data_IF_517503195589
#
_entry.id   IF_517503195589
#
_cell.length_a   1.000
_cell.length_b   1.000
_cell.length_c   1.000
_cell.angle_alpha   90.00
_cell.angle_beta   90.00
_cell.angle_gamma   90.00
#
_symmetry.space_group_name_H-M   'P 1'
#
loop_
_entity.id
_entity.type
_entity.pdbx_description
1 polymer ?
#
# COMPACT_ATOMS: atom_id res chain seq x y z
N UNK A 1 -7.53 -29.29 -12.98
CA UNK A 1 -6.21 -28.23 -12.52
C UNK A 1 -6.91 -26.63 -12.95
N UNK A 2 -6.55 -26.12 -11.96
CA UNK A 2 -7.25 -24.45 -12.05
C UNK A 2 -5.80 -23.91 -12.59
N UNK A 3 -6.17 -22.97 -13.60
CA UNK A 3 -5.14 -21.79 -14.64
C UNK A 3 -6.17 -20.77 -15.43
N UNK A 4 -5.32 -20.12 -15.31
CA UNK A 4 -5.80 -18.73 -15.69
C UNK A 4 -5.62 -18.70 -17.14
N UNK A 5 -6.85 -18.16 -17.81
CA UNK A 5 -7.67 -18.13 -19.69
C UNK A 5 -6.73 -17.11 -20.21
N UNK A 6 -7.01 -17.27 -21.20
CA UNK A 6 -5.92 -15.80 -22.12
C UNK A 6 -6.65 -14.40 -21.48
N UNK A 7 -7.35 -14.15 -20.94
CA UNK A 7 -7.80 -12.66 -20.63
C UNK A 7 -7.23 -12.25 -18.51
N UNK A 8 -6.71 -13.60 -18.49
CA UNK A 8 -6.05 -13.81 -16.87
C UNK A 8 -6.90 -14.25 -16.12
N UNK A 9 -7.97 -14.76 -16.18
CA UNK A 9 -9.36 -14.56 -15.34
C UNK A 9 -9.36 -16.53 -14.98
N UNK A 10 -9.37 -16.83 -13.78
CA UNK A 10 -9.52 -17.91 -13.27
C UNK A 10 -10.80 -19.06 -13.91
N UNK A 11 -11.36 -18.43 -13.31
CA UNK A 11 -13.35 -18.71 -13.46
C UNK A 11 -13.61 -18.12 -14.95
N UNK A 12 -14.89 -19.05 -15.76
CA UNK A 12 -15.51 -18.08 -16.19
C UNK A 12 -17.05 -17.53 -15.63
N UNK A 13 -17.07 -16.37 -17.13
CA UNK A 13 -18.06 -15.05 -16.56
C UNK A 13 -17.60 -14.13 -15.24
N UNK A 14 -16.17 -14.10 -14.73
CA UNK A 14 -15.53 -13.30 -13.81
C UNK A 14 -16.97 -11.93 -13.37
N UNK A 15 -17.24 -11.15 -14.63
CA UNK A 15 -18.61 -10.53 -14.05
C UNK A 15 -19.62 -10.35 -13.49
N UNK A 16 -20.11 -11.80 -13.09
CA UNK A 16 -21.20 -12.60 -12.58
C UNK A 16 -21.25 -12.03 -10.96
N UNK A 17 -19.85 -11.79 -10.49
CA UNK A 17 -19.64 -11.60 -8.78
C UNK A 17 -20.38 -12.55 -7.95
N UNK A 18 -19.88 -13.63 -8.76
CA UNK A 18 -20.20 -14.87 -7.86
C UNK A 18 -19.11 -15.34 -6.76
N UNK A 19 -19.27 -16.18 -5.86
CA UNK A 19 -17.92 -16.88 -4.81
C UNK A 19 -18.08 -18.07 -5.44
N UNK A 20 -16.72 -18.57 -5.53
CA UNK A 20 -16.55 -20.08 -6.27
C UNK A 20 -15.64 -20.71 -5.00
N UNK A 21 -16.26 -21.57 -4.74
CA UNK A 21 -15.76 -22.64 -3.49
C UNK A 21 -14.40 -23.37 -4.24
N UNK A 22 -13.36 -23.37 -3.75
CA UNK A 22 -12.21 -24.25 -4.01
C UNK A 22 -11.72 -25.40 -2.95
N UNK A 23 -11.05 -26.36 -3.76
CA UNK A 23 -10.17 -27.30 -2.36
C UNK A 23 -8.83 -27.16 -2.07
N UNK A 24 -8.22 -28.19 -1.64
CA UNK A 24 -6.82 -28.18 -0.99
C UNK A 24 -5.67 -28.03 -2.70
N UNK A 25 -6.26 -29.20 -3.72
CA UNK A 25 -5.80 -29.09 -4.80
C UNK A 25 -5.81 -27.97 -5.49
N UNK A 26 -6.78 -27.05 -5.79
CA UNK A 26 -6.79 -26.39 -6.41
C UNK A 26 -6.08 -25.03 -5.84
N UNK A 27 -5.67 -25.01 -4.62
CA UNK A 27 -4.86 -24.15 -3.61
C UNK A 27 -3.73 -23.71 -4.33
N UNK A 28 -2.83 -25.79 -4.18
CA UNK A 28 -2.14 -26.18 -4.61
C UNK A 28 -1.63 -25.22 -6.54
N UNK A 29 -2.23 -25.84 -7.34
CA UNK A 29 -2.67 -25.41 -8.82
C UNK A 29 -1.95 -23.70 -8.23
N UNK A 30 -2.81 -23.18 -7.67
CA UNK A 30 -2.65 -21.77 -7.84
C UNK A 30 -0.85 -21.28 -6.75
N UNK A 31 -0.73 -22.44 -6.11
CA UNK A 31 0.60 -21.79 -5.80
C UNK A 31 1.88 -22.53 -6.69
N UNK A 32 1.09 -23.09 -7.71
CA UNK A 32 2.20 -23.90 -8.88
C UNK A 32 2.16 -22.41 -10.10
N UNK A 33 0.98 -21.85 -10.00
CA UNK A 33 1.02 -20.65 -11.18
C UNK A 33 1.51 -19.49 -10.37
N UNK A 34 1.96 -19.17 -9.20
CA UNK A 34 2.33 -18.01 -8.44
C UNK A 34 4.26 -18.27 -8.85
N UNK A 35 4.45 -19.40 -9.08
CA UNK A 35 6.01 -20.10 -9.14
C UNK A 35 6.22 -19.29 -10.52
N UNK A 36 4.78 -19.94 -11.76
CA UNK A 36 5.02 -19.76 -12.97
C UNK A 36 5.41 -18.16 -13.33
N UNK A 37 4.16 -17.34 -12.65
CA UNK A 37 4.30 -15.61 -12.46
C UNK A 37 6.21 -15.26 -12.23
N UNK A 38 6.64 -15.47 -10.77
CA UNK A 38 7.93 -15.57 -10.89
C UNK A 38 9.16 -15.36 -11.90
N UNK A 39 8.40 -17.28 -12.85
CA UNK A 39 9.61 -17.14 -13.74
C UNK A 39 9.24 -16.12 -14.98
N UNK A 40 8.24 -15.80 -15.17
CA UNK A 40 7.81 -14.94 -16.28
C UNK A 40 8.39 -13.56 -16.13
N UNK A 41 8.03 -13.00 -14.79
CA UNK A 41 8.29 -11.51 -14.55
C UNK A 41 9.81 -11.57 -14.14
N UNK A 42 10.64 -12.43 -13.78
CA UNK A 42 12.36 -12.49 -14.27
C UNK A 42 12.37 -12.96 -15.08
N UNK A 43 12.27 -13.60 -16.51
CA UNK A 43 11.85 -13.34 -17.81
C UNK A 43 12.59 -12.16 -18.01
N UNK A 44 11.12 -11.46 -17.96
CA UNK A 44 10.86 -9.99 -18.82
C UNK A 44 12.05 -8.89 -17.76
N UNK A 45 12.67 -9.02 -16.77
CA UNK A 45 13.68 -8.69 -16.78
C UNK A 45 14.74 -8.76 -16.99
N UNK A 46 15.08 -9.67 -17.30
CA UNK A 46 16.40 -9.99 -18.23
C UNK A 46 16.54 -10.07 -19.06
N UNK A 47 15.05 -9.55 -20.22
CA UNK A 47 15.10 -8.98 -21.35
C UNK A 47 15.05 -7.54 -21.49
N UNK A 48 14.77 -6.62 -20.48
CA UNK A 48 15.11 -5.52 -20.25
C UNK A 48 16.37 -4.87 -19.70
N UNK A 49 17.13 -5.68 -19.01
CA UNK A 49 18.87 -5.91 -19.01
C UNK A 49 19.41 -5.76 -20.05
N UNK A 50 19.29 -6.47 -20.71
CA UNK A 50 19.99 -6.70 -22.01
C UNK A 50 19.78 -6.11 -23.09
N UNK A 51 18.21 -5.30 -23.55
CA UNK A 51 17.95 -4.21 -24.28
C UNK A 51 18.52 -2.80 -23.56
N UNK A 52 19.11 -2.74 -22.58
CA UNK A 52 19.47 -1.46 -21.93
C UNK A 52 21.02 -1.34 -22.23
N UNK A 53 21.70 -2.76 -21.84
CA UNK A 53 23.15 -2.94 -22.22
C UNK A 53 23.59 -2.80 -23.59
N UNK A 54 22.59 -3.39 -24.54
CA UNK A 54 23.44 -3.26 -25.91
C UNK A 54 22.53 -2.20 -26.64
N UNK A 55 23.40 -1.72 -27.82
CA UNK A 55 23.26 -0.89 -28.83
C UNK A 55 22.52 -1.75 -29.84
N UNK A 56 20.68 -1.87 -29.58
CA UNK A 56 19.94 -2.42 -29.78
C UNK A 56 19.87 -3.47 -31.29
N UNK A 57 19.67 -4.64 -30.60
CA UNK A 57 19.17 -5.71 -31.18
C UNK A 57 18.30 -5.61 -32.62
N UNK A 58 18.80 -6.63 -33.38
CA UNK A 58 17.70 -6.47 -34.87
C UNK A 58 16.46 -6.46 -34.81
N UNK A 59 15.47 -6.26 -33.85
CA UNK A 59 14.05 -6.55 -33.35
C UNK A 59 13.75 -5.28 -32.58
N UNK A 60 13.47 -4.49 -33.09
CA UNK A 60 13.14 -2.98 -32.86
C UNK A 60 11.70 -3.21 -32.19
N UNK A 61 11.20 -3.16 -30.88
CA UNK A 61 9.97 -3.18 -30.81
C UNK A 61 9.06 -1.68 -30.63
N UNK A 62 8.15 -1.60 -30.92
CA UNK A 62 7.59 -0.44 -30.65
C UNK A 62 7.63 0.32 -29.31
N UNK A 63 8.29 1.70 -29.67
CA UNK A 63 8.67 2.45 -28.40
C UNK A 63 7.52 2.43 -26.86
N UNK A 64 6.42 2.40 -27.20
CA UNK A 64 5.21 1.90 -26.13
C UNK A 64 5.54 1.22 -25.50
N UNK A 65 5.36 -0.21 -26.25
CA UNK A 65 5.65 -1.57 -25.63
C UNK A 65 6.90 -1.53 -25.15
N UNK A 66 8.07 -0.93 -24.96
CA UNK A 66 9.31 -1.18 -24.84
C UNK A 66 9.35 -0.09 -23.46
N UNK A 67 8.88 0.63 -23.30
CA UNK A 67 8.46 2.16 -22.59
C UNK A 67 7.54 1.02 -21.50
N UNK A 68 6.46 0.35 -21.52
CA UNK A 68 5.42 0.00 -20.51
C UNK A 68 6.28 -1.51 -20.05
N UNK A 69 7.25 -2.37 -20.82
CA UNK A 69 8.37 -3.08 -20.42
C UNK A 69 9.26 -2.83 -19.50
N UNK A 70 9.81 -1.39 -19.23
CA UNK A 70 10.71 -0.67 -18.39
C UNK A 70 9.84 -0.62 -17.11
N UNK A 71 9.22 0.15 -17.27
CA UNK A 71 8.12 0.41 -16.24
C UNK A 71 7.69 -0.81 -15.29
N UNK A 72 7.61 -1.90 -15.62
CA UNK A 72 6.94 -2.69 -15.17
C UNK A 72 8.13 -3.90 -14.57
N UNK A 73 9.33 -3.50 -15.07
CA UNK A 73 10.51 -4.19 -13.91
C UNK A 73 10.76 -3.16 -12.98
N UNK A 74 11.27 -4.07 -12.10
CA UNK A 74 11.51 -3.70 -10.79
C UNK A 74 13.36 -2.48 -11.14
N UNK A 75 13.11 -1.40 -10.56
CA UNK A 75 14.38 -0.65 -10.45
C UNK A 75 13.98 0.73 -11.16
N UNK A 76 12.69 0.91 -11.96
CA UNK A 76 12.42 2.26 -12.52
C UNK A 76 11.48 3.08 -12.05
N UNK A 77 12.73 4.51 -11.54
CA UNK A 77 11.71 5.88 -11.47
C UNK A 77 10.58 6.15 -12.41
N UNK A 78 9.22 6.23 -11.69
CA UNK A 78 8.11 6.59 -12.01
C UNK A 78 7.18 7.95 -10.96
N UNK A 79 7.16 8.89 -12.27
CA UNK A 79 6.21 9.82 -11.98
C UNK A 79 4.53 9.58 -11.30
N UNK A 80 3.82 9.16 -10.62
CA UNK A 80 2.23 8.98 -10.16
C UNK A 80 1.88 10.13 -10.04
N UNK A 81 0.48 10.36 -10.51
CA UNK A 81 -0.54 11.17 -10.89
C UNK A 81 -0.64 11.81 -9.18
N UNK A 82 -0.48 11.07 -8.14
CA UNK A 82 -0.29 11.61 -6.69
C UNK A 82 0.67 12.28 -6.58
N UNK A 83 1.54 12.55 -7.68
CA UNK A 83 2.10 13.66 -7.06
C UNK A 83 3.88 13.36 -6.47
N UNK A 84 4.45 12.05 -6.87
CA UNK A 84 5.24 11.26 -5.71
C UNK A 84 5.93 10.44 -7.08
N UNK A 85 7.02 10.38 -6.98
CA UNK A 85 8.21 9.11 -7.55
C UNK A 85 8.04 8.12 -7.05
N UNK A 86 7.71 6.98 -7.52
CA UNK A 86 8.20 5.89 -6.99
C UNK A 86 9.29 4.71 -7.85
N UNK A 87 10.05 4.51 -7.00
CA UNK A 87 10.71 3.21 -7.65
C UNK A 87 10.05 1.58 -7.76
N UNK A 88 9.46 1.34 -8.78
CA UNK A 88 8.85 0.31 -8.86
C UNK A 88 9.46 -1.23 -8.64
N UNK A 89 8.52 -2.09 -8.32
CA UNK A 89 9.21 -3.76 -8.30
C UNK A 89 8.77 -4.38 -9.72
N UNK A 90 9.40 -6.11 -9.71
CA UNK A 90 8.59 -6.68 -11.00
C UNK A 90 7.33 -6.87 -10.48
N UNK A 91 6.34 -6.56 -11.55
CA UNK A 91 5.33 -6.72 -11.56
C UNK A 91 4.57 -8.01 -12.32
N UNK A 92 3.67 -8.95 -11.38
CA UNK A 92 3.25 -10.43 -11.97
C UNK A 92 1.93 -9.83 -12.95
N UNK A 93 1.66 -10.80 -13.78
CA UNK A 93 0.01 -9.99 -14.29
C UNK A 93 -1.34 -10.14 -14.02
N UNK A 94 -1.25 -10.69 -12.31
CA UNK A 94 -2.19 -10.59 -11.05
C UNK A 94 -2.07 -10.03 -9.86
N UNK A 95 -3.53 -9.40 -9.67
CA UNK A 95 -3.74 -8.91 -7.98
C UNK A 95 -4.51 -9.71 -7.41
N UNK A 96 -4.05 -9.95 -5.60
CA UNK A 96 -4.74 -10.56 -5.02
C UNK A 96 -4.95 -9.64 -3.68
N UNK A 97 -6.01 -9.92 -2.79
CA UNK A 97 -6.04 -9.77 -1.39
C UNK A 97 -6.46 -11.23 -0.80
N UNK A 98 -6.34 -11.53 0.53
CA UNK A 98 -6.63 -12.17 1.18
C UNK A 98 -7.24 -12.04 2.34
N UNK A 99 -8.66 -12.40 2.49
CA UNK A 99 -9.37 -12.39 3.84
C UNK A 99 -8.98 -13.57 5.02
N UNK A 100 -8.85 -13.88 6.40
CA UNK A 100 -8.82 -15.03 6.86
C UNK A 100 -10.09 -15.41 7.55
N UNK A 101 -10.95 -14.69 6.93
CA UNK A 101 -12.53 -14.73 7.18
C UNK A 101 -13.37 -14.54 6.54
N UNK A 102 -14.60 -14.77 6.24
CA UNK A 102 -15.68 -14.51 5.11
C UNK A 102 -16.10 -12.82 5.79
N UNK A 103 -15.61 -11.42 5.20
CA UNK A 103 -16.12 -9.90 5.75
C UNK A 103 -17.64 -9.49 5.04
N UNK A 104 -18.02 -9.26 5.57
CA UNK A 104 -19.76 -8.36 5.14
C UNK A 104 -19.29 -7.31 3.85
N UNK A 105 -17.76 -6.68 4.30
CA UNK A 105 -17.15 -5.62 3.77
C UNK A 105 -16.38 -5.53 3.67
N UNK A 106 -15.45 -5.49 1.85
CA UNK A 106 -13.95 -5.15 2.44
C UNK A 106 -13.40 -4.11 2.04
N UNK A 107 -13.50 -3.02 3.10
CA UNK A 107 -13.38 -1.38 2.51
C UNK A 107 -12.04 -1.21 3.58
N UNK A 108 -11.19 0.18 3.28
CA UNK A 108 -10.01 0.86 3.96
C UNK A 108 -10.39 0.62 5.31
N UNK A 109 -9.38 1.11 6.10
CA UNK A 109 -9.52 1.33 7.92
C UNK A 109 -9.89 2.77 7.83
N UNK A 110 -10.08 3.72 7.17
CA UNK A 110 -10.64 4.87 7.68
C UNK A 110 -12.26 4.68 7.01
N UNK A 111 -12.45 3.91 5.87
CA UNK A 111 -14.07 3.64 5.74
C UNK A 111 -15.08 2.96 6.64
N UNK A 112 -14.27 2.13 7.27
CA UNK A 112 -14.40 1.16 8.78
C UNK A 112 -14.88 1.77 9.86
N UNK A 113 -13.81 3.16 10.15
CA UNK A 113 -14.44 4.21 10.89
C UNK A 113 -15.52 4.84 10.98
N UNK A 114 -16.13 5.54 9.68
CA UNK A 114 -16.75 5.88 9.46
C UNK A 114 -18.16 5.64 8.83
N UNK A 115 -18.37 4.17 8.91
CA UNK A 115 -19.35 3.48 8.92
C UNK A 115 -20.29 3.43 10.37
N UNK A 116 -22.04 3.74 9.62
CA UNK A 116 -22.63 4.31 10.40
C UNK A 116 -22.75 5.95 10.74
N UNK A 117 -21.97 6.50 10.59
CA UNK A 117 -21.61 8.10 10.82
C UNK A 117 -22.30 9.01 9.47
N UNK A 118 -22.50 10.57 10.36
CA UNK A 118 -23.15 11.43 9.19
C UNK A 118 -21.79 11.54 8.12
N UNK A 119 -21.83 12.20 7.58
CA UNK A 119 -21.21 13.23 6.01
C UNK A 119 -20.50 14.10 7.05
N UNK A 120 -21.13 15.01 7.47
CA UNK A 120 -20.10 15.89 8.69
C UNK A 120 -19.13 14.78 9.55
N UNK A 121 -19.65 13.90 10.10
CA UNK A 121 -18.51 13.21 11.12
C UNK A 121 -17.38 12.45 10.27
N UNK A 122 -18.03 12.13 8.94
CA UNK A 122 -17.15 11.51 7.75
C UNK A 122 -15.69 12.24 7.73
N UNK A 123 -16.49 13.49 7.49
CA UNK A 123 -15.14 14.41 6.83
C UNK A 123 -14.22 14.77 8.49
N UNK A 124 -14.78 14.93 9.96
CA UNK A 124 -14.60 15.11 10.58
C UNK A 124 -13.06 13.80 11.47
N UNK A 125 -13.66 12.52 11.04
CA UNK A 125 -12.91 11.34 10.99
C UNK A 125 -11.59 11.65 9.91
N UNK A 126 -11.85 12.00 9.07
CA UNK A 126 -10.81 11.76 7.50
C UNK A 126 -9.35 12.92 8.31
N UNK A 127 -10.11 14.50 8.51
CA UNK A 127 -9.34 15.49 8.84
C UNK A 127 -8.32 14.62 10.39
N UNK A 128 -8.92 13.69 11.28
CA UNK A 128 -8.13 13.57 12.32
C UNK A 128 -7.28 12.44 11.98
N UNK A 129 -7.62 11.45 10.98
CA UNK A 129 -7.21 10.79 10.68
C UNK A 129 -5.93 10.92 9.46
N UNK A 130 -5.63 11.87 9.20
CA UNK A 130 -4.57 12.92 8.12
C UNK A 130 -3.94 13.64 9.06
N UNK A 131 -3.89 14.16 10.01
CA UNK A 131 -3.19 14.55 10.79
C UNK A 131 -2.25 13.58 11.95
N UNK A 132 -3.00 12.35 12.10
CA UNK A 132 -2.33 11.37 12.74
C UNK A 132 -1.40 10.90 11.85
N UNK A 133 -1.80 10.54 10.35
CA UNK A 133 -0.79 10.32 9.60
C UNK A 133 0.36 11.25 9.40
N UNK A 134 0.53 12.48 9.38
CA UNK A 134 1.17 13.48 9.15
C UNK A 134 2.21 13.10 10.36
N UNK A 135 1.66 13.20 11.85
CA UNK A 135 2.27 13.23 12.87
C UNK A 135 3.18 11.79 12.85
N UNK A 136 2.57 11.08 12.16
CA UNK A 136 3.61 9.61 11.84
C UNK A 136 4.54 9.97 10.89
N UNK A 137 4.45 10.69 9.89
CA UNK A 137 5.86 11.09 8.97
C UNK A 137 6.58 11.98 9.70
N UNK A 138 6.18 12.88 10.65
CA UNK A 138 7.77 13.68 11.48
C UNK A 138 8.10 12.77 12.48
N UNK A 139 7.41 11.81 12.97
CA UNK A 139 8.05 11.01 13.34
C UNK A 139 8.82 9.86 13.18
N UNK A 140 8.52 8.85 11.86
CA UNK A 140 9.64 8.52 11.40
C UNK A 140 10.50 9.45 10.59
N UNK A 141 10.47 10.34 10.33
CA UNK A 141 11.75 11.48 9.34
C UNK A 141 13.19 11.25 10.44
N UNK A 142 12.86 11.26 12.07
CA UNK A 142 14.01 10.53 12.98
C UNK A 142 15.13 9.33 12.71
N UNK A 143 14.42 8.28 11.82
CA UNK A 143 15.08 7.04 11.50
C UNK A 143 15.62 7.77 10.47
N UNK A 144 17.75 7.33 10.69
CA UNK A 144 18.18 7.39 9.60
C UNK A 144 18.04 7.78 7.47
N UNK A 145 17.35 6.31 7.53
CA UNK A 145 16.94 5.94 6.37
C UNK A 145 15.89 6.72 5.43
N UNK A 146 14.93 7.11 6.82
CA UNK A 146 14.14 7.93 5.50
C UNK A 146 14.65 9.28 5.71
N UNK A 147 15.01 10.27 5.90
CA UNK A 147 15.81 11.39 5.05
C UNK A 147 16.51 11.10 4.26
N UNK A 148 17.12 10.28 4.95
CA UNK A 148 18.21 9.80 3.23
C UNK A 148 17.28 9.00 2.18
N UNK A 149 16.40 8.24 2.36
CA UNK A 149 15.77 8.01 1.14
C UNK A 149 14.89 8.65 0.05
N UNK A 150 14.24 9.77 1.09
CA UNK A 150 13.94 11.00 0.46
C UNK A 150 14.78 11.80 -0.69
N UNK A 151 16.16 11.74 0.09
CA UNK A 151 16.94 12.97 -0.64
C UNK A 151 17.75 11.77 -2.01
N UNK A 152 18.05 10.82 -1.66
CA UNK A 152 18.86 9.84 -2.65
C UNK A 152 18.02 8.74 -3.62
N UNK A 153 16.97 8.65 -3.84
CA UNK A 153 16.52 7.51 -3.69
C UNK A 153 14.72 7.66 -4.52
N UNK A 154 14.12 7.70 -3.50
CA UNK A 154 12.71 8.12 -4.13
C UNK A 154 11.66 8.99 -3.14
N UNK A 155 10.55 9.32 -3.58
CA UNK A 155 9.80 10.03 -2.51
C UNK A 155 8.72 8.80 -1.95
N UNK A 156 8.67 9.42 -0.34
CA UNK A 156 8.35 8.82 0.49
C UNK A 156 6.55 8.74 0.28
N UNK A 157 5.83 7.76 0.09
CA UNK A 157 4.66 7.48 0.19
C UNK A 157 3.99 7.35 1.57
N UNK A 158 3.96 8.79 2.05
CA UNK A 158 3.14 8.79 3.49
C UNK A 158 2.00 7.70 3.83
N UNK A 159 0.91 8.03 3.07
CA UNK A 159 -0.36 7.09 3.26
C UNK A 159 -0.24 5.80 3.10
N UNK A 160 1.02 5.08 1.98
CA UNK A 160 1.25 3.88 1.98
C UNK A 160 2.25 3.32 3.34
N UNK A 161 2.59 3.86 3.93
CA UNK A 161 2.97 3.50 5.36
C UNK A 161 2.53 3.69 6.05
N UNK A 162 1.49 5.13 6.23
CA UNK A 162 0.48 4.83 7.21
C UNK A 162 -0.37 3.70 7.50
N UNK A 163 -0.57 3.36 6.55
CA UNK A 163 -1.67 2.35 5.95
C UNK A 163 -1.08 0.70 6.46
N UNK A 164 0.40 0.66 6.00
CA UNK A 164 1.28 -0.54 6.35
C UNK A 164 1.14 -0.64 8.49
N UNK A 165 1.80 0.49 9.21
CA UNK A 165 1.32 0.55 10.09
C UNK A 165 0.66 1.10 11.28
N UNK A 166 -0.43 0.71 10.61
CA UNK A 166 -1.79 0.68 11.06
C UNK A 166 -2.42 2.12 11.39
N UNK A 167 -2.46 3.06 10.73
CA UNK A 167 -3.20 3.70 10.52
C UNK A 167 -4.24 4.09 9.98
N UNK A 168 -5.38 5.04 9.94
CA UNK A 168 -6.54 5.08 9.28
C UNK A 168 -6.10 5.78 8.24
N UNK A 169 -6.45 4.80 6.82
CA UNK A 169 -6.47 5.50 5.62
C UNK A 169 -7.64 5.04 4.73
N UNK A 170 -8.03 5.53 3.32
CA UNK A 170 -8.73 5.65 2.04
C UNK A 170 -8.23 4.16 1.36
N UNK A 171 -7.12 3.81 1.91
CA UNK A 171 -6.40 2.79 1.04
C UNK A 171 -7.16 1.87 1.45
N UNK A 172 -6.57 0.29 0.26
CA UNK A 172 -6.96 -1.19 0.38
C UNK A 172 -5.60 -1.53 -0.19
N UNK A 173 -5.25 -2.55 0.33
CA UNK A 173 -3.65 -3.38 0.30
C UNK A 173 -3.95 -4.21 -0.66
N UNK A 174 -3.37 -4.22 -1.95
CA UNK A 174 -3.33 -5.58 -3.15
C UNK A 174 -2.14 -5.75 -3.03
N UNK A 175 -2.03 -7.16 -3.31
CA UNK A 175 -0.66 -7.63 -3.92
C UNK A 175 -0.66 -9.09 -4.83
N UNK A 176 0.79 -8.60 -5.47
CA UNK A 176 0.87 -9.29 -6.80
C UNK A 176 1.30 -10.43 -6.88
N UNK A 177 1.50 -11.32 -5.69
CA UNK A 177 1.92 -12.39 -5.32
C UNK A 177 0.72 -13.35 -4.41
N UNK A 178 0.12 -14.30 -5.29
CA UNK A 178 -0.77 -15.27 -4.53
C UNK A 178 -0.12 -15.59 -3.18
N UNK A 179 1.01 -16.26 -2.78
CA UNK A 179 1.54 -16.87 -1.88
C UNK A 179 1.32 -15.70 -0.82
N UNK A 180 1.49 -14.52 -0.98
CA UNK A 180 1.44 -13.19 0.12
C UNK A 180 -0.21 -13.06 0.82
N UNK A 181 -0.99 -12.84 -0.69
CA UNK A 181 -2.55 -13.29 -0.32
C UNK A 181 -3.07 -14.28 0.52
N UNK A 182 -2.48 -15.68 -0.13
CA UNK A 182 -2.99 -16.98 0.76
C UNK A 182 -2.58 -16.84 2.39
N UNK A 183 -1.07 -16.53 2.42
CA UNK A 183 -0.90 -15.54 3.73
C UNK A 183 -1.94 -15.28 4.66
N UNK A 184 -2.29 -14.19 4.34
CA UNK A 184 -3.29 -12.87 5.09
C UNK A 184 -4.58 -14.18 4.59
N UNK A 185 -4.81 -14.78 4.04
CA UNK A 185 -6.05 -15.48 4.29
C UNK A 185 -5.87 -16.76 4.96
N UNK A 186 -4.50 -17.08 5.89
CA UNK A 186 -5.05 -18.72 6.88
C UNK A 186 -4.20 -17.95 7.62
N UNK A 187 -4.08 -16.95 8.02
CA UNK A 187 -3.42 -16.38 9.35
C UNK A 187 -3.69 -15.42 9.82
N UNK A 188 -3.65 -15.10 11.38
CA UNK A 188 -3.98 -14.17 11.79
C UNK A 188 -3.23 -13.14 12.56
N UNK A 189 -3.44 -11.73 12.56
CA UNK A 189 -2.34 -10.47 12.90
C UNK A 189 -2.29 -11.07 14.78
N UNK A 190 -1.34 -11.05 15.47
CA UNK A 190 -1.40 -10.33 16.63
C UNK A 190 -0.76 -9.04 17.36
N UNK A 191 -1.84 -8.02 17.37
CA UNK A 191 -1.17 -6.44 17.66
C UNK A 191 -0.50 -6.01 18.94
N UNK A 192 -0.43 -7.55 19.71
CA UNK A 192 0.39 -7.38 21.47
C UNK A 192 1.58 -7.92 21.00
N UNK A 193 1.84 -8.59 20.02
CA UNK A 193 3.29 -8.77 19.62
C UNK A 193 4.09 -8.14 18.22
N UNK A 194 3.30 -7.60 17.44
CA UNK A 194 3.42 -7.12 16.29
C UNK A 194 3.96 -8.07 14.82
N UNK A 195 2.92 -9.32 15.22
CA UNK A 195 3.21 -10.07 14.15
C UNK A 195 2.15 -11.52 13.92
N UNK A 196 2.29 -11.94 12.68
CA UNK A 196 1.45 -13.09 12.39
C UNK A 196 1.47 -14.64 12.78
N UNK A 197 0.29 -15.25 13.17
CA UNK A 197 0.57 -16.86 13.85
C UNK A 197 -0.73 -17.58 12.92
N UNK A 198 -0.43 -18.89 12.82
CA UNK A 198 -1.33 -19.49 12.31
C UNK A 198 -2.75 -19.59 12.93
N UNK A 199 -4.28 -19.63 12.56
CA UNK A 199 -5.14 -19.64 12.79
C UNK A 199 -4.91 -20.82 13.62
N UNK A 200 -6.32 -20.94 14.86
CA UNK A 200 -6.33 -22.09 15.92
C UNK A 200 -7.60 -23.02 15.58
N UNK A 201 -7.65 -24.07 15.92
CA UNK A 201 -9.17 -24.47 15.83
C UNK A 201 -10.28 -23.18 16.63
N UNK A 202 -10.12 -23.00 17.51
CA UNK A 202 -10.85 -21.57 17.61
C UNK A 202 -11.25 -20.12 17.53
N UNK A 203 -9.94 -19.82 16.43
CA UNK A 203 -10.34 -18.97 15.48
C UNK A 203 -11.32 -19.47 14.31
N UNK A 204 -10.83 -20.47 14.00
CA UNK A 204 -11.96 -21.26 12.41
C UNK A 204 -13.25 -21.40 13.01
N UNK A 205 -13.63 -21.96 14.38
CA UNK A 205 -14.91 -22.34 14.74
C UNK A 205 -15.74 -21.16 15.37
N UNK A 206 -14.96 -19.66 15.03
CA UNK A 206 -15.42 -18.87 16.03
C UNK A 206 -17.17 -18.29 15.65
N UNK A 207 -17.40 -18.01 14.54
CA UNK A 207 -18.04 -18.03 13.54
C UNK A 207 -18.68 -18.93 12.45
N UNK A 208 -19.82 -19.06 11.47
CA UNK A 208 -19.70 -19.73 10.22
C UNK A 208 -18.99 -19.04 9.24
N UNK A 209 -18.65 -17.73 9.18
CA UNK A 209 -18.33 -17.20 8.48
C UNK A 209 -16.53 -16.90 8.62
N UNK A 210 -16.16 -17.12 9.56
CA UNK A 210 -14.86 -17.26 10.23
C UNK A 210 -13.96 -19.28 9.80
N UNK A 211 -15.26 -20.42 9.23
CA UNK A 211 -14.80 -21.40 8.34
C UNK A 211 -14.26 -21.27 7.21
N UNK A 212 -14.25 -20.54 6.66
CA UNK A 212 -13.82 -20.21 5.23
C UNK A 212 -12.73 -18.80 4.93
N UNK A 213 -11.37 -19.04 4.36
CA UNK A 213 -10.55 -17.97 3.91
C UNK A 213 -11.31 -17.24 2.72
N UNK A 214 -10.64 -16.36 2.19
CA UNK A 214 -11.34 -15.99 1.30
C UNK A 214 -9.88 -15.02 0.76
N UNK A 215 -9.91 -15.01 -1.04
CA UNK A 215 -8.92 -14.48 -2.15
C UNK A 215 -9.61 -13.60 -3.35
N UNK A 216 -9.73 -12.34 -2.35
CA UNK A 216 -10.16 -11.68 -4.04
C UNK A 216 -8.97 -11.58 -5.37
N UNK A 217 -9.49 -11.86 -6.47
CA UNK A 217 -8.71 -11.47 -7.38
C UNK A 217 -8.45 -10.78 -8.67
N UNK A 218 -8.06 -10.22 -9.46
CA UNK A 218 -8.18 -9.16 -10.55
C UNK A 218 -6.95 -9.59 -11.30
N UNK A 219 -7.14 -9.61 -13.14
CA UNK A 219 -6.08 -9.45 -13.58
C UNK A 219 -5.32 -8.10 -13.57
N UNK A 220 -4.28 -8.13 -13.80
CA UNK A 220 -3.61 -6.76 -13.61
C UNK A 220 -3.63 -5.29 -14.79
N UNK A 221 -4.58 -5.50 -15.95
CA UNK A 221 -5.09 -4.72 -16.49
C UNK A 221 -6.28 -4.15 -16.64
N UNK A 222 -7.14 -4.99 -15.70
CA UNK A 222 -8.16 -4.53 -15.23
C UNK A 222 -8.18 -3.28 -14.03
N UNK A 223 -6.90 -3.14 -13.13
CA UNK A 223 -6.88 -2.26 -11.99
C UNK A 223 -5.39 -1.30 -12.09
N UNK A 224 -4.41 -1.84 -12.67
CA UNK A 224 -3.36 -1.28 -12.66
C UNK A 224 -3.02 -0.55 -13.46
N UNK A 225 -2.96 1.37 -12.49
CA UNK A 225 -2.18 2.31 -13.32
C UNK A 225 -1.31 2.18 -14.41
N UNK A 226 -0.69 1.63 -14.55
CA UNK A 226 0.63 1.03 -15.69
C UNK A 226 0.30 0.18 -16.50
N UNK A 227 -0.78 -0.86 -16.36
CA UNK A 227 -1.23 -2.17 -17.73
C UNK A 227 -2.76 -2.26 -18.06
N UNK A 228 -3.46 -0.39 -17.62
CA UNK A 228 -4.18 -0.55 -18.46
C UNK A 228 -6.03 -0.16 -17.57
N UNK A 229 -5.57 -0.35 -16.43
CA UNK A 229 -6.75 0.29 -15.63
C UNK A 229 -6.71 1.49 -15.33
N UNK A 230 -6.22 2.58 -15.66
CA UNK A 230 -6.26 4.09 -15.62
C UNK A 230 -6.64 4.28 -17.35
N UNK A 231 -6.82 3.67 -17.63
CA UNK A 231 -7.52 4.08 -19.78
C UNK A 231 -8.54 5.09 -19.61
N UNK A 232 -9.21 4.73 -19.05
CA UNK A 232 -10.76 5.63 -18.94
C UNK A 232 -10.45 6.94 -17.94
N UNK A 233 -9.71 6.60 -17.25
CA UNK A 233 -9.27 7.81 -16.32
C UNK A 233 -8.22 8.50 -17.07
N UNK A 234 -7.49 7.99 -17.73
CA UNK A 234 -6.80 9.10 -18.66
C UNK A 234 -7.45 9.65 -19.59
N UNK A 235 -8.51 9.45 -20.40
CA UNK A 235 -9.64 9.87 -21.07
C UNK A 235 -10.29 11.13 -20.46
N UNK A 236 -10.86 10.82 -19.38
CA UNK A 236 -11.41 11.88 -19.12
C UNK A 236 -10.72 13.39 -18.07
N UNK A 237 -9.17 12.94 -18.04
CA UNK A 237 -7.75 13.99 -17.78
C UNK A 237 -7.12 14.30 -18.86
N UNK A 238 -7.86 14.12 -20.07
CA UNK A 238 -6.70 14.20 -21.55
C UNK A 238 -6.33 15.99 -21.28
N UNK A 239 -7.72 17.13 -21.01
CA UNK A 239 -7.04 18.39 -21.25
C UNK A 239 -7.01 18.66 -19.55
N UNK A 240 -6.37 18.30 -18.56
CA UNK A 240 -6.29 18.78 -17.19
C UNK A 240 -5.14 19.12 -17.34
N UNK A 241 -5.07 20.94 -16.95
CA UNK A 241 -3.75 21.73 -16.51
C UNK A 241 -3.26 21.89 -14.69
N UNK A 242 -4.17 20.90 -13.89
CA UNK A 242 -3.95 20.89 -12.99
C UNK A 242 -2.36 21.57 -12.16
N UNK A 243 -2.00 22.19 -11.57
CA UNK A 243 -0.68 22.51 -10.65
C UNK A 243 -0.59 21.34 -9.77
N UNK A 244 -1.85 21.29 -9.26
CA UNK A 244 -1.88 20.44 -7.91
C UNK A 244 -2.09 18.76 -7.85
N UNK A 245 -1.22 17.87 -7.63
CA UNK A 245 -1.30 16.64 -7.57
C UNK A 245 -2.66 16.22 -7.24
N UNK A 246 -3.20 14.68 -7.64
CA UNK A 246 -4.16 14.29 -6.92
C UNK A 246 -4.23 13.69 -5.60
N UNK A 247 -5.18 13.61 -5.02
CA UNK A 247 -5.10 13.29 -3.31
C UNK A 247 -5.80 12.05 -3.58
N UNK A 248 -5.79 10.87 -2.73
CA UNK A 248 -5.86 9.66 -2.58
C UNK A 248 -7.44 9.62 -1.79
N UNK A 249 -7.40 10.98 -1.18
CA UNK A 249 -8.61 11.45 -0.25
C UNK A 249 -9.66 11.82 -1.18
N UNK A 250 -9.53 12.66 -2.08
CA UNK A 250 -10.40 13.27 -3.13
C UNK A 250 -11.56 12.29 -3.80
N UNK A 251 -11.42 11.19 -4.17
CA UNK A 251 -11.74 9.81 -4.85
C UNK A 251 -12.02 10.04 -6.27
N UNK A 252 -10.86 10.76 -6.99
CA UNK A 252 -10.60 10.20 -8.27
C UNK A 252 -9.57 9.56 -8.60
N UNK A 253 -9.09 8.94 -7.67
CA UNK A 253 -8.23 7.84 -8.06
C UNK A 253 -8.77 6.56 -7.64
N UNK A 254 -9.59 6.38 -6.87
CA UNK A 254 -10.73 5.04 -6.79
C UNK A 254 -10.45 4.30 -7.98
N UNK A 255 -10.51 2.97 -7.53
CA UNK A 255 -10.60 1.84 -8.19
C UNK A 255 -9.60 2.00 -9.46
N UNK A 256 -8.56 2.41 -9.18
CA UNK A 256 -7.22 2.26 -9.56
C UNK A 256 -6.52 1.50 -8.51
N UNK A 257 -5.29 0.75 -9.10
CA UNK A 257 -4.14 -0.42 -8.36
C UNK A 257 -2.77 0.94 -8.46
N UNK A 258 -1.93 0.85 -7.38
CA UNK A 258 -0.66 1.76 -7.74
C UNK A 258 0.27 1.22 -6.98
N UNK A 259 1.38 0.83 -7.84
CA UNK A 259 2.49 0.34 -7.07
C UNK A 259 3.15 1.47 -6.15
N UNK A 260 3.36 0.64 -4.57
CA UNK A 260 3.81 1.35 -3.46
C UNK A 260 5.17 1.86 -3.80
N UNK A 261 6.04 0.86 -4.81
CA UNK A 261 7.40 1.24 -4.64
C UNK A 261 8.24 0.46 -3.52
N UNK A 262 9.47 0.36 -3.80
CA UNK A 262 10.32 0.41 -3.28
C UNK A 262 10.09 1.71 -1.83
N UNK A 263 10.26 1.57 -0.94
CA UNK A 263 9.94 2.56 0.91
C UNK A 263 11.19 1.80 1.67
N UNK A 264 11.43 3.18 2.41
CA UNK A 264 12.54 3.39 3.27
C UNK A 264 12.21 2.01 5.17
N UNK A 265 11.11 2.08 4.97
CA UNK A 265 10.82 1.45 6.02
C UNK A 265 10.18 0.25 5.08
N UNK A 266 11.01 -1.28 5.26
CA UNK A 266 11.02 -2.40 4.50
C UNK A 266 9.84 -3.41 4.20
N UNK A 267 8.77 -2.52 5.00
CA UNK A 267 7.41 -3.73 5.25
C UNK A 267 6.42 -4.03 3.56
N UNK A 268 6.53 -2.43 3.02
CA UNK A 268 5.43 -2.68 1.31
C UNK A 268 6.19 -3.83 0.27
N UNK A 269 7.59 -3.52 0.51
CA UNK A 269 7.79 -3.80 -0.81
C UNK A 269 8.01 -5.55 -0.51
N UNK A 270 8.43 -6.10 0.70
CA UNK A 270 8.54 -7.47 0.64
C UNK A 270 7.01 -8.02 0.42
N UNK A 271 5.87 -7.53 0.63
CA UNK A 271 4.16 -7.68 0.56
C UNK A 271 3.89 -7.67 -1.21
N UNK A 272 4.92 -6.96 -1.86
CA UNK A 272 4.60 -6.59 -3.36
C UNK A 272 3.80 -5.82 -3.20
N UNK A 273 3.79 -4.62 -2.45
CA UNK A 273 2.20 -4.25 -2.44
C UNK A 273 1.52 -3.12 -3.17
N UNK A 274 0.32 -3.16 -3.38
CA UNK A 274 -0.11 -2.37 -4.27
C UNK A 274 -1.11 -1.09 -3.03
N UNK A 275 -1.30 -0.10 -3.67
CA UNK A 275 -2.97 0.32 -2.75
C UNK A 275 -3.91 0.37 -3.97
N UNK A 276 -5.28 -0.10 -2.95
CA UNK A 276 -6.29 0.78 -3.97
C UNK A 276 -6.76 1.91 -3.12
N UNK A 277 -7.02 3.19 -3.51
CA UNK A 277 -7.53 3.76 -3.02
C UNK A 277 -9.09 3.53 -2.82
N UNK A 278 -9.91 3.89 -2.25
CA UNK A 278 -11.79 3.87 -2.03
C UNK A 278 -11.94 4.66 -0.77
N UNK A 279 -12.45 5.59 -1.38
CA UNK A 279 -12.98 6.87 -0.97
C UNK A 279 -14.71 6.91 -1.01
N UNK A 280 -14.46 6.60 -2.88
CA UNK A 280 -16.40 6.03 -3.05
C UNK A 280 -16.71 5.21 -3.25
N UNK A 281 -15.56 4.18 -3.35
CA UNK A 281 -15.77 2.73 -4.23
C UNK A 281 -16.45 1.70 -3.25
N UNK A 282 -17.03 0.94 -3.89
CA UNK A 282 -17.67 -0.61 -3.31
C UNK A 282 -16.28 -1.31 -3.21
N UNK A 283 -17.60 -2.12 -1.79
CA UNK A 283 -16.80 -3.18 -1.45
C UNK A 283 -16.45 -4.22 -2.58
N UNK A 284 -15.06 -4.96 -1.88
CA UNK A 284 -14.86 -5.67 -2.80
C UNK A 284 -16.27 -7.09 -3.06
N UNK A 285 -16.90 -7.08 -2.53
CA UNK A 285 -18.00 -8.32 -2.31
C UNK A 285 -18.70 -7.94 -3.64
N UNK A 286 -18.74 -6.27 -3.85
CA UNK A 286 -19.96 -6.40 -5.00
C UNK A 286 -18.74 -5.54 -5.98
N UNK A 287 -17.75 -5.53 -6.21
CA UNK A 287 -16.91 -5.20 -7.21
C UNK A 287 -16.80 -6.51 -8.31
N UNK A 288 -17.45 -6.22 -9.14
CA UNK A 288 -17.02 -7.49 -10.54
C UNK A 288 -15.82 -7.49 -11.11
N UNK A 289 -15.36 -6.80 -11.04
CA UNK A 289 -13.67 -6.66 -11.28
C UNK A 289 -12.98 -7.44 -10.64
N UNK A 290 -13.75 -8.19 -9.63
CA UNK A 290 -12.80 -9.39 -8.98
C UNK A 290 -13.84 -10.10 -8.59
N UNK A 291 -13.19 -11.50 -9.08
CA UNK A 291 -12.89 -12.89 -8.28
C UNK A 291 -13.02 -13.13 -7.43
N UNK A 292 -14.88 -14.03 -6.48
CA UNK A 292 -14.14 -14.51 -5.23
C UNK A 292 -13.92 -15.63 -4.93
N UNK A 293 -12.72 -16.17 -4.50
CA UNK A 293 -12.37 -17.56 -4.74
C UNK A 293 -12.43 -18.02 -2.43
N UNK A 294 -12.79 -18.95 -2.26
CA UNK A 294 -13.60 -19.52 -1.02
C UNK A 294 -13.05 -20.59 -1.07
N UNK A 295 -12.47 -21.11 0.35
CA UNK A 295 -12.06 -22.52 0.90
C UNK A 295 -12.14 -22.64 2.05
N UNK A 296 -11.90 -23.95 2.56
CA UNK A 296 -12.82 -24.47 3.99
C UNK A 296 -11.05 -24.01 4.63
N UNK A 297 -11.22 -23.69 6.11
CA UNK A 297 -9.55 -23.09 6.87
C UNK A 297 -9.48 -24.70 7.69
N UNK A 298 -8.40 -25.00 7.44
CA UNK A 298 -7.92 -26.17 8.44
C UNK A 298 -6.93 -25.44 9.38
N UNK A 299 -6.53 -25.67 10.67
CA UNK A 299 -5.46 -25.77 11.29
C UNK A 299 -4.24 -26.16 10.49
N UNK A 300 -4.24 -27.27 9.37
CA UNK A 300 -2.70 -28.40 8.46
C UNK A 300 -2.37 -27.32 7.83
N UNK A 301 -3.62 -26.38 7.17
CA UNK A 301 -3.43 -25.83 5.80
C UNK A 301 -3.19 -24.02 6.16
N UNK A 302 -3.28 -23.53 7.44
CA UNK A 302 -2.69 -22.43 8.23
C UNK A 302 -1.54 -22.81 8.62
N UNK A 303 -0.93 -23.94 9.25
CA UNK A 303 0.13 -24.08 9.94
C UNK A 303 1.18 -24.04 8.43
N UNK A 304 0.99 -25.04 7.36
CA UNK A 304 1.46 -25.36 6.28
C UNK A 304 1.93 -24.11 5.82
N UNK A 305 0.88 -22.82 5.57
CA UNK A 305 0.90 -21.77 4.80
C UNK A 305 2.39 -20.50 5.89
N UNK A 306 1.81 -20.59 7.14
CA UNK A 306 2.77 -19.89 8.21
C UNK A 306 4.25 -20.60 7.89
N UNK A 307 4.42 -21.67 8.15
CA UNK A 307 5.93 -22.35 7.96
C UNK A 307 6.52 -21.93 6.12
N UNK A 308 5.89 -22.66 5.29
CA UNK A 308 5.88 -21.74 3.53
C UNK A 308 6.44 -20.32 4.06
N UNK A 309 5.97 -19.28 4.52
CA UNK A 309 6.08 -18.09 4.81
C UNK A 309 7.38 -17.82 5.67
N UNK A 310 8.17 -18.74 6.14
CA UNK A 310 9.12 -18.18 7.19
C UNK A 310 8.45 -17.81 8.50
N UNK A 311 7.42 -17.92 8.82
CA UNK A 311 6.97 -17.46 10.16
C UNK A 311 6.25 -15.88 9.96
N UNK A 312 6.32 -15.82 8.33
CA UNK A 312 5.92 -14.10 8.17
C UNK A 312 6.78 -13.38 7.92
N UNK A 313 8.38 -13.75 8.06
CA UNK A 313 9.51 -13.09 8.00
C UNK A 313 9.50 -12.67 6.32
N UNK A 314 9.17 -13.34 5.36
CA UNK A 314 9.26 -13.00 3.81
C UNK A 314 8.29 -11.93 3.63
N UNK A 315 7.30 -11.61 4.43
CA UNK A 315 6.73 -10.39 4.54
C UNK A 315 6.66 -9.76 5.39
N UNK A 316 7.21 -10.33 6.22
CA UNK A 316 7.38 -8.56 7.81
C UNK A 316 8.97 -8.80 8.12
N UNK A 317 9.83 -8.65 6.83
CA UNK A 317 11.14 -8.57 7.37
C UNK A 317 11.89 -7.38 7.91
N UNK A 318 12.48 -6.86 8.95
CA UNK A 318 13.24 -6.45 9.35
C UNK A 318 12.91 -4.87 9.96
N UNK A 319 11.97 -5.50 10.69
CA UNK A 319 11.03 -4.25 11.25
C UNK A 319 11.62 -3.34 12.63
N UNK A 320 12.93 -2.76 12.42
CA UNK A 320 13.09 -1.91 13.42
C UNK A 320 12.42 -1.09 14.13
N UNK A 321 11.18 -0.03 13.08
CA UNK A 321 10.30 0.49 14.06
C UNK A 321 9.57 -0.25 14.80
N UNK A 322 9.26 -1.61 14.74
CA UNK A 322 8.70 -2.21 16.13
C UNK A 322 9.31 -2.22 17.10
N UNK A 323 10.85 -1.53 17.44
CA UNK A 323 11.17 -1.46 18.39
C UNK A 323 10.64 -0.12 19.31
N UNK A 324 9.41 0.78 18.59
CA UNK A 324 9.26 2.27 18.55
C UNK A 324 7.10 1.86 18.58
N UNK A 325 6.83 0.70 18.72
CA UNK A 325 5.57 0.14 19.03
C UNK A 325 4.40 1.27 19.70
N UNK A 326 4.97 1.51 21.19
CA UNK A 326 3.60 1.94 21.78
C UNK A 326 3.96 3.65 21.48
N UNK A 327 4.68 3.99 20.96
CA UNK A 327 5.06 5.36 20.10
C UNK A 327 3.86 5.10 18.98
N UNK A 328 4.34 4.38 17.99
CA UNK A 328 3.11 3.85 17.40
C UNK A 328 1.55 4.10 17.81
N UNK A 329 1.32 3.32 18.87
CA UNK A 329 -0.21 3.24 19.20
C UNK A 329 -0.24 4.65 19.95
N UNK A 330 0.40 4.82 20.50
CA UNK A 330 0.19 7.10 20.86
C UNK A 330 -0.28 7.57 19.76
N UNK A 331 0.48 7.64 18.76
CA UNK A 331 0.44 8.89 17.31
C UNK A 331 -1.24 7.83 17.35
N UNK A 332 -1.85 6.74 16.72
CA UNK A 332 -2.88 5.98 16.22
C UNK A 332 -4.18 6.39 17.51
N UNK A 333 -4.07 6.80 18.10
CA UNK A 333 -4.84 7.23 19.61
C UNK A 333 -4.69 8.94 19.34
N UNK A 334 -3.74 9.40 18.81
CA UNK A 334 -3.67 11.30 19.24
C UNK A 334 -5.30 11.86 19.13
N UNK A 335 -5.22 12.69 20.04
CA UNK A 335 -6.13 13.80 20.13
C UNK A 335 -5.86 15.09 20.23
N UNK A 336 -4.43 15.43 20.28
CA UNK A 336 -3.78 16.50 20.44
C UNK A 336 -2.96 16.80 19.35
N UNK A 337 -3.42 18.31 18.52
CA UNK A 337 -2.43 17.91 17.24
C UNK A 337 -1.73 19.65 16.84
N UNK A 338 -0.70 19.80 16.31
CA UNK A 338 -0.58 21.18 16.03
C UNK A 338 -1.02 21.82 15.06
N UNK A 339 -1.18 23.33 14.65
CA UNK A 339 -1.41 23.99 13.40
C UNK A 339 -1.08 23.11 12.45
N UNK A 340 0.12 22.85 12.08
CA UNK A 340 0.55 22.46 10.86
C UNK A 340 -0.52 21.45 10.69
N UNK A 341 -0.70 20.53 11.79
CA UNK A 341 -1.41 19.19 11.09
C UNK A 341 -2.50 19.52 10.86
N UNK A 342 -3.20 20.58 11.23
CA UNK A 342 -4.60 21.14 10.98
C UNK A 342 -4.36 22.13 9.48
N UNK A 343 -3.30 22.56 8.98
CA UNK A 343 -3.56 22.99 7.87
C UNK A 343 -3.01 21.94 6.66
N UNK A 344 -2.21 20.83 7.32
CA UNK A 344 -2.47 19.77 6.40
C UNK A 344 -3.66 19.18 6.42
N UNK A 345 -3.89 18.54 7.29
CA UNK A 345 -5.45 18.08 6.96
C UNK A 345 -6.56 18.67 5.93
N UNK A 346 -6.49 20.43 6.31
CA UNK A 346 -7.31 21.30 5.43
C UNK A 346 -7.06 21.41 3.90
N UNK A 347 -5.73 21.41 3.75
CA UNK A 347 -5.32 21.27 2.33
C UNK A 347 -4.79 20.01 1.53
N UNK A 348 -4.14 19.30 2.27
CA UNK A 348 -4.28 18.05 1.08
C UNK A 348 -5.28 16.83 1.38
N UNK A 349 -5.93 16.72 2.79
CA UNK A 349 -7.14 16.07 3.02
C UNK A 349 -8.36 15.94 1.40
N UNK A 350 -7.91 17.32 1.09
CA UNK A 350 -9.57 17.92 0.07
C UNK A 350 -10.76 17.65 1.13
N UNK A 351 -10.30 18.37 1.96
CA UNK A 351 -11.86 19.02 3.22
C UNK A 351 -12.73 19.13 2.06
N UNK A 352 -13.88 19.03 2.37
CA UNK A 352 -15.14 19.96 2.12
C UNK A 352 -15.34 21.26 2.31
N UNK A 353 -14.80 22.15 1.30
CA UNK A 353 -14.56 23.61 1.79
C UNK A 353 -15.90 24.26 2.02
N UNK A 354 -17.80 23.32 1.02
CA UNK A 354 -18.82 23.72 1.47
C UNK A 354 -19.39 23.42 3.21
N UNK A 355 -18.71 22.53 3.31
CA UNK A 355 -18.92 22.55 4.99
C UNK A 355 -17.95 22.91 5.36
N UNK A 356 -17.09 23.11 5.43
CA UNK A 356 -15.68 23.64 6.04
C UNK A 356 -15.13 24.98 5.47
N UNK A 357 -15.89 26.59 5.00
CA UNK A 357 -14.95 27.12 4.05
C UNK A 357 -13.70 27.58 4.36
N UNK A 358 -13.57 28.09 5.73
CA UNK A 358 -12.08 28.24 6.37
C UNK A 358 -11.55 27.32 7.35
N UNK A 359 -10.23 27.39 7.68
CA UNK A 359 -9.71 26.15 8.36
C UNK A 359 -10.21 26.39 9.56
N UNK A 360 -10.53 27.50 9.85
CA UNK A 360 -10.85 28.44 11.07
C UNK A 360 -12.20 27.32 11.91
N UNK A 361 -13.51 26.88 10.57
CA UNK A 361 -14.39 26.38 10.88
C UNK A 361 -14.04 25.17 11.19
N UNK A 362 -13.18 24.26 9.87
CA UNK A 362 -12.59 22.83 10.65
C UNK A 362 -12.18 22.89 12.21
N UNK A 363 -11.61 23.73 12.02
CA UNK A 363 -10.78 24.08 13.84
C UNK A 363 -12.19 24.02 14.63
N UNK A 364 -13.17 25.33 14.36
CA UNK A 364 -14.12 24.67 15.58
C UNK A 364 -14.96 23.55 15.44
N UNK A 365 -14.96 22.89 14.31
CA UNK A 365 -15.31 21.34 14.18
C UNK A 365 -14.61 20.02 14.98
N UNK A 366 -14.19 20.44 14.66
CA UNK A 366 -12.84 19.20 14.79
C UNK A 366 -12.89 19.36 16.64
N UNK A 367 -12.50 19.88 17.10
CA UNK A 367 -12.27 20.55 18.83
C UNK A 367 -13.48 20.29 19.05
N UNK A 368 -14.57 20.63 18.97
CA UNK A 368 -16.04 20.61 19.56
C UNK A 368 -16.40 18.55 19.16
N UNK A 369 -15.34 18.03 18.41
CA UNK A 369 -15.64 16.94 18.10
C UNK A 369 -14.77 15.53 19.25
N UNK A 370 -15.68 14.71 19.35
CA UNK A 370 -15.40 13.91 20.41
C UNK A 370 -15.12 12.39 19.55
N UNK A 371 -13.63 12.17 19.87
CA UNK A 371 -12.55 10.51 19.36
C UNK A 371 -12.66 9.19 20.47
N UNK A 372 -13.58 8.65 20.68
CA UNK A 372 -13.17 7.69 21.41
C UNK A 372 -13.92 8.19 23.14
N UNK A 373 -14.66 9.06 23.08
CA UNK A 373 -15.08 9.86 24.72
C UNK A 373 -13.92 10.95 24.84
N UNK A 374 -12.82 11.48 24.30
CA UNK A 374 -12.18 12.39 24.35
C UNK A 374 -12.56 13.79 23.13
N UNK A 375 -12.16 14.84 23.85
CA UNK A 375 -12.17 15.87 22.67
C UNK A 375 -10.57 16.20 22.14
N UNK A 376 -10.62 16.12 20.97
CA UNK A 376 -9.61 16.92 19.89
C UNK A 376 -8.84 18.65 20.86
N UNK A 377 -8.02 18.64 20.36
CA UNK A 377 -7.57 19.84 20.48
C UNK A 377 -6.16 20.32 19.25
N UNK A 378 -6.24 21.08 19.60
CA UNK A 378 -5.01 22.18 18.41
C UNK A 378 -4.41 23.16 19.16
N UNK A 379 -3.21 23.04 19.66
CA UNK A 379 -1.84 23.63 19.81
C UNK A 379 -1.09 24.22 19.24
N UNK A 380 -0.37 25.55 19.85
CA UNK A 380 0.35 26.14 18.80
C UNK A 380 1.44 25.25 18.28
N UNK A 381 2.05 24.77 18.95
CA UNK A 381 3.74 23.94 19.56
C UNK A 381 3.43 22.61 18.68
N UNK A 382 4.62 22.00 17.78
CA UNK A 382 4.42 20.89 16.90
C UNK A 382 4.47 19.70 18.08
N UNK A 383 3.81 18.62 17.73
CA UNK A 383 3.88 17.32 18.62
C UNK A 383 4.91 16.77 18.59
N UNK A 384 5.54 16.51 19.66
CA UNK A 384 7.15 16.12 19.94
C UNK A 384 6.54 14.48 20.59
N UNK A 385 7.34 13.37 19.79
CA UNK A 385 6.94 11.88 20.62
C UNK A 385 8.61 11.57 20.25
N UNK A 386 9.09 11.83 22.00
CA UNK A 386 10.00 11.27 21.92
C UNK A 386 10.81 9.63 21.99
N UNK A 387 11.63 9.78 21.87
CA UNK A 387 12.26 8.55 21.35
C UNK A 387 13.49 8.25 21.89
N UNK A 388 13.87 7.33 22.90
CA UNK A 388 15.29 7.69 23.89
C UNK A 388 16.49 7.30 22.51
N UNK A 389 17.82 8.04 22.71
CA UNK A 389 18.57 7.83 22.08
C UNK A 389 19.07 5.86 21.28
N UNK A 390 18.94 5.52 21.91
CA UNK A 390 19.49 3.95 22.37
C UNK A 390 18.36 3.28 21.70
N UNK A 391 17.35 3.38 21.90
CA UNK A 391 16.05 2.62 21.21
C UNK A 391 16.45 3.29 19.35
N UNK A 392 16.22 4.83 19.67
CA UNK A 392 16.56 5.20 17.93
C UNK A 392 17.76 4.74 17.10
N UNK A 393 18.64 4.40 18.04
CA UNK A 393 19.88 3.44 17.52
C UNK A 393 19.93 2.54 17.03
N UNK A 394 19.23 1.64 17.91
CA UNK A 394 18.39 0.18 17.70
C UNK A 394 17.82 -0.16 16.54
N UNK A 395 16.73 0.66 16.32
CA UNK A 395 16.18 0.96 14.87
C UNK A 395 17.30 1.15 13.42
N UNK A 396 17.82 2.59 14.00
CA UNK A 396 18.40 2.73 12.85
C UNK A 396 19.88 1.84 12.63
N UNK A 397 20.20 0.42 13.10
CA UNK A 397 21.21 -0.23 13.05
C UNK A 397 20.33 -1.27 12.04
N UNK A 398 18.91 -1.42 12.10
CA UNK A 398 18.09 -2.20 11.18
C UNK A 398 18.48 -2.00 10.22
N UNK A 399 18.62 -0.88 9.51
CA UNK A 399 18.08 -0.04 8.25
C UNK A 399 19.52 0.39 7.81
N UNK A 400 20.30 1.16 8.59
CA UNK A 400 21.65 1.43 8.30
C UNK A 400 22.88 0.94 7.67
N UNK A 401 22.82 -0.50 7.64
CA UNK A 401 24.08 -1.61 7.47
C UNK A 401 23.60 -2.17 6.38
N UNK A 402 22.28 -1.68 5.52
CA UNK A 402 21.41 -2.51 3.99
C UNK A 402 21.66 -1.55 3.13
N UNK A 403 22.76 -2.26 2.23
CA UNK A 403 23.08 -1.79 0.51
C UNK A 403 21.57 -1.75 0.33
N UNK A 404 21.19 -0.13 0.30
CA UNK A 404 20.07 0.05 -0.53
C UNK A 404 19.64 -0.20 -1.96
N UNK A 405 20.37 -0.03 -2.43
CA UNK A 405 20.91 -0.69 -4.22
C UNK A 405 20.59 -2.09 -4.21
N UNK A 406 21.11 -2.89 -3.70
CA UNK A 406 20.15 -4.19 -3.48
C UNK A 406 19.10 -4.50 -3.35
N UNK A 407 18.29 -3.85 -2.41
CA UNK A 407 17.25 -3.56 -2.00
C UNK A 407 16.30 -2.97 -3.20
N UNK A 408 16.74 -2.20 -4.22
CA UNK A 408 16.36 -1.80 -5.79
C UNK A 408 16.20 -2.76 -6.70
N UNK A 409 17.30 -3.67 -6.34
CA UNK A 409 17.74 -5.04 -7.39
C UNK A 409 18.67 -4.10 -8.21
N UNK A 410 19.39 -3.08 -7.76
CA UNK A 410 21.09 -3.48 -8.20
C UNK A 410 20.97 -2.14 -9.25
N UNK A 411 19.61 -1.50 -9.92
CA UNK A 411 19.11 -0.89 -11.56
C UNK A 411 18.20 -0.05 -10.92
N UNK A 412 18.42 1.28 -11.08
CA UNK A 412 17.60 2.65 -10.82
C UNK A 412 17.89 3.05 -12.60
N UNK A 413 16.67 2.92 -13.33
CA UNK A 413 16.22 3.20 -14.38
C UNK A 413 15.76 5.24 -13.75
N UNK A 414 16.03 6.59 -14.47
CA UNK A 414 15.42 7.52 -13.72
C UNK A 414 16.03 8.57 -15.24
N UNK A 415 15.20 9.42 -15.45
CA UNK A 415 15.40 10.33 -16.16
C UNK A 415 16.03 11.18 -15.78
N UNK A 416 17.05 12.31 -16.86
CA UNK A 416 17.78 13.64 -16.43
C UNK A 416 16.92 14.53 -15.06
N UNK A 417 15.42 14.51 -15.58
CA UNK A 417 14.57 15.46 -14.76
C UNK A 417 14.29 15.21 -12.98
N UNK A 418 14.67 13.34 -12.91
CA UNK A 418 14.31 12.79 -11.65
C UNK A 418 15.42 13.23 -11.25
N UNK A 419 16.54 12.85 -12.09
CA UNK A 419 17.91 12.81 -11.17
C UNK A 419 18.11 14.82 -10.45
N UNK A 420 17.72 15.53 -11.40
CA UNK A 420 18.21 16.53 -10.85
C UNK A 420 17.28 17.01 -9.35
N UNK A 421 15.71 16.59 -9.69
CA UNK A 421 14.79 16.77 -8.35
C UNK A 421 15.51 16.04 -7.29
N UNK A 422 16.17 14.84 -6.97
CA UNK A 422 17.12 14.26 -6.50
C UNK A 422 18.49 15.16 -5.22
N UNK A 423 18.87 15.23 -7.05
CA UNK A 423 20.10 16.63 -6.30
C UNK A 423 19.96 17.41 -5.49
N UNK A 424 18.30 18.23 -6.16
CA UNK A 424 17.65 19.42 -5.08
C UNK A 424 17.21 18.85 -4.03
N UNK A 425 16.36 17.48 -4.21
CA UNK A 425 16.12 17.77 -2.70
C UNK A 425 17.41 17.18 -1.60
N UNK A 426 18.42 16.21 -2.19
CA UNK A 426 19.61 16.69 -0.85
C UNK A 426 20.04 17.65 -0.83
N UNK A 427 20.14 18.63 -1.47
CA UNK A 427 20.21 19.88 -1.08
C UNK A 427 19.51 20.63 0.13
N UNK A 428 18.24 20.46 0.01
CA UNK A 428 17.02 21.03 0.74
C UNK A 428 17.39 20.29 1.99
N UNK A 429 17.22 18.68 2.15
CA UNK A 429 17.39 17.88 3.44
C UNK A 429 18.38 18.57 4.19
N UNK A 430 19.88 18.21 3.33
CA UNK A 430 21.11 18.37 3.79
C UNK A 430 21.99 19.62 4.04
N UNK A 431 21.15 20.09 3.11
CA UNK A 431 22.29 21.71 2.80
C UNK A 431 23.37 20.95 2.15
N UNK A 432 23.33 20.55 1.41
CA UNK A 432 24.26 19.72 0.55
C UNK A 432 24.19 18.66 -0.28
N UNK A 433 24.87 18.83 -1.41
CA UNK A 433 24.97 16.98 -2.28
C UNK A 433 26.17 16.32 -0.96
N UNK A 434 25.48 14.70 -0.86
CA UNK A 434 26.33 14.29 -0.11
C UNK A 434 26.37 12.58 -1.04
#
# INVERSE_FOLDING_TARGET
MLSFDENGWLFPDPLKNITHDIDSAEIDDLLKLAKEEDYWSAGIRETVKKRLEKDKDDVRLDWIVEDLMIKNTGGTVISMPFGKDIITFNSNRHFFRGENQQYLKSVPSLRRRQEGKSKYECELIKGIALMRSLQFAKFIWKIDVVPYWEAKLSDINIDALAQHYGFDTCLLDLTNDFRTALFFATCKYDYKTDSYRPLTKKDIEATEDSKYGVIFHSPNWVLDYLNGGSFEWHMRHLNDHREEPYSFYSGELDGMAFQIGYQPLMRCHHQSGYIMPMMNATPLQSDNRFEKIRFLQTEELSNRVYEMMDKGKKIFPYEGIGKALDILHTIQKAVIFSEDDLLYAYDYGVVDKKMFPTIDDLRKAITAFQVDGECVSIQKDEINYPISPSVLQEINAEYNCRNLLDVVGNMIHQYPEQRRYREQRCIDIYGKLI
#
